data_IF_815125165270
#
_entry.id   IF_815125165270
#
_cell.length_a   1.000
_cell.length_b   1.000
_cell.length_c   1.000
_cell.angle_alpha   90.00
_cell.angle_beta   90.00
_cell.angle_gamma   90.00
#
_symmetry.space_group_name_H-M   'P 1'
#
loop_
_entity.id
_entity.type
_entity.pdbx_description
1 polymer ?
#
# COMPACT_ATOMS: atom_id res chain seq x y z
N UNK A 1 -21.62 15.77 14.49
CA UNK A 1 -20.04 15.20 14.89
C UNK A 1 -20.75 14.60 16.21
N UNK A 2 -20.59 12.94 16.29
CA UNK A 2 -20.89 12.01 17.08
C UNK A 2 -19.11 12.23 17.94
N UNK A 3 -19.44 12.42 19.33
CA UNK A 3 -18.29 12.32 20.10
C UNK A 3 -17.12 10.92 19.60
N UNK A 4 -16.10 11.77 20.06
CA UNK A 4 -14.83 10.63 19.52
C UNK A 4 -14.60 9.48 20.21
N UNK A 5 -15.61 9.28 21.43
CA UNK A 5 -15.49 8.30 22.06
C UNK A 5 -16.27 6.97 21.61
N UNK A 6 -17.22 7.54 21.22
CA UNK A 6 -18.70 7.32 21.00
C UNK A 6 -18.44 5.70 19.84
N UNK A 7 -17.95 6.56 18.86
CA UNK A 7 -17.35 6.14 17.59
C UNK A 7 -16.20 5.03 17.75
N UNK A 8 -15.44 5.15 18.49
CA UNK A 8 -14.29 4.23 19.07
C UNK A 8 -14.64 2.68 19.30
N UNK A 9 -15.79 3.36 20.29
CA UNK A 9 -16.84 2.29 20.94
C UNK A 9 -17.38 1.23 19.49
N UNK A 10 -18.60 2.25 19.05
CA UNK A 10 -19.14 1.81 18.24
C UNK A 10 -18.68 0.50 17.04
N UNK A 11 -17.04 0.98 16.61
CA UNK A 11 -16.08 0.27 15.82
C UNK A 11 -15.80 -1.04 16.30
N UNK A 12 -15.66 -0.83 17.17
CA UNK A 12 -15.25 -2.70 17.89
C UNK A 12 -16.07 -3.43 18.52
N UNK A 13 -17.84 -2.71 18.66
CA UNK A 13 -19.01 -3.49 18.62
C UNK A 13 -18.93 -4.46 16.96
N UNK A 14 -18.95 -3.11 16.22
CA UNK A 14 -19.12 -3.80 14.66
C UNK A 14 -18.27 -4.96 14.08
N UNK A 15 -17.36 -4.40 14.51
CA UNK A 15 -16.13 -5.71 14.38
C UNK A 15 -16.45 -7.06 15.18
N UNK A 16 -16.75 -6.83 17.12
CA UNK A 16 -16.72 -8.23 17.16
C UNK A 16 -18.45 -8.73 16.82
N UNK A 17 -19.34 -8.01 16.44
CA UNK A 17 -20.50 -8.39 15.55
C UNK A 17 -20.48 -9.24 14.21
N UNK A 18 -19.35 -8.54 13.67
CA UNK A 18 -19.00 -9.65 12.10
C UNK A 18 -18.04 -10.15 12.26
N UNK A 19 -16.99 -10.94 13.31
CA UNK A 19 -16.74 -11.80 13.97
C UNK A 19 -17.46 -12.31 14.13
N UNK A 20 -18.48 -12.27 14.89
CA UNK A 20 -19.52 -13.08 15.22
C UNK A 20 -20.68 -14.19 13.94
N UNK A 21 -21.28 -12.77 13.71
CA UNK A 21 -22.07 -13.21 12.46
C UNK A 21 -21.16 -13.89 11.27
N UNK A 22 -20.85 -15.32 10.96
CA UNK A 22 -20.21 -16.49 9.97
C UNK A 22 -20.95 -15.39 8.56
N UNK A 23 -21.40 -14.52 8.58
CA UNK A 23 -22.94 -14.01 7.22
C UNK A 23 -21.39 -13.62 6.41
N UNK A 24 -21.35 -14.14 5.00
CA UNK A 24 -20.43 -13.33 4.10
C UNK A 24 -21.26 -12.00 4.31
N UNK A 25 -20.12 -10.95 3.69
CA UNK A 25 -20.44 -9.25 4.35
C UNK A 25 -19.99 -8.48 3.28
N UNK A 26 -20.40 -7.75 3.23
CA UNK A 26 -18.88 -6.35 2.46
C UNK A 26 -19.28 -5.33 2.59
N UNK A 27 -18.19 -4.55 3.17
CA UNK A 27 -17.90 -3.63 4.03
C UNK A 27 -17.35 -2.36 2.92
N UNK A 28 -17.56 -1.11 2.87
CA UNK A 28 -17.21 -0.02 1.81
C UNK A 28 -16.69 1.11 2.91
N UNK A 29 -15.41 1.58 2.96
CA UNK A 29 -15.03 2.49 3.84
C UNK A 29 -13.72 3.03 2.84
N UNK A 30 -13.63 4.40 3.27
CA UNK A 30 -12.45 5.21 2.93
C UNK A 30 -11.43 5.23 3.75
N UNK A 31 -11.51 4.60 5.37
CA UNK A 31 -10.75 4.94 5.88
C UNK A 31 -9.53 3.68 5.74
N UNK A 32 -8.12 3.41 5.56
CA UNK A 32 -7.53 2.61 5.29
C UNK A 32 -7.55 1.38 6.90
N UNK A 33 -7.13 1.99 7.87
CA UNK A 33 -7.36 1.69 9.24
C UNK A 33 -8.45 0.20 9.24
N UNK A 34 -9.63 0.84 9.12
CA UNK A 34 -10.61 -0.13 9.15
C UNK A 34 -10.66 -1.13 8.21
N UNK A 35 -10.61 -0.71 7.08
CA UNK A 35 -10.14 -1.99 5.78
C UNK A 35 -9.02 -2.85 6.17
N UNK A 36 -7.61 -2.70 6.76
CA UNK A 36 -6.86 -3.15 6.96
C UNK A 36 -6.85 -4.11 8.59
N UNK A 37 -7.97 -3.84 9.19
CA UNK A 37 -8.43 -4.95 10.39
C UNK A 37 -9.21 -5.30 10.67
N UNK A 38 -10.13 -5.41 10.09
CA UNK A 38 -11.47 -5.75 9.71
C UNK A 38 -11.73 -6.53 8.56
N UNK A 39 -11.02 -6.89 7.26
CA UNK A 39 -11.29 -7.27 6.22
C UNK A 39 -10.46 -8.94 6.43
N UNK A 40 -10.98 -9.63 5.67
CA UNK A 40 -10.15 -11.12 5.22
C UNK A 40 -9.50 -10.54 4.00
N UNK A 41 -10.12 -9.78 3.04
CA UNK A 41 -10.24 -9.38 1.93
C UNK A 41 -10.31 -7.71 1.34
N UNK A 42 -9.25 -7.31 0.99
CA UNK A 42 -9.50 -6.02 1.00
C UNK A 42 -9.41 -5.31 -0.95
N UNK A 43 -10.35 -4.95 -1.60
CA UNK A 43 -10.77 -4.75 -2.88
C UNK A 43 -10.35 -3.42 -3.02
N UNK A 44 -9.42 -2.70 -3.41
CA UNK A 44 -8.80 -1.16 -3.14
C UNK A 44 -9.43 -0.66 -5.30
N UNK A 45 -10.43 0.15 -5.11
CA UNK A 45 -10.88 1.16 -6.47
C UNK A 45 -10.43 2.07 -6.14
N UNK A 46 -10.10 2.97 -7.25
CA UNK A 46 -9.53 4.24 -8.26
C UNK A 46 -10.32 4.47 -9.28
N UNK A 47 -11.32 5.53 -9.58
CA UNK A 47 -12.14 6.07 -10.30
C UNK A 47 -12.77 5.30 -11.05
N UNK A 48 -13.24 3.65 -10.27
CA UNK A 48 -14.50 2.71 -10.60
C UNK A 48 -13.85 1.60 -11.18
N UNK A 49 -12.22 1.56 -11.05
CA UNK A 49 -11.84 0.44 -11.63
C UNK A 49 -11.01 0.05 -10.10
N UNK A 50 -10.71 -1.78 -10.18
CA UNK A 50 -10.98 -2.36 -9.23
C UNK A 50 -8.81 -2.25 -9.48
N UNK A 51 -8.11 -1.69 -8.89
CA UNK A 51 -6.84 -1.42 -8.56
C UNK A 51 -5.88 -2.63 -8.15
N UNK A 52 -6.34 -3.54 -7.00
CA UNK A 52 -6.22 -4.30 -6.18
C UNK A 52 -6.79 -5.37 -5.60
N UNK A 53 -7.07 -6.35 -5.22
CA UNK A 53 -7.54 -7.37 -4.40
C UNK A 53 -6.66 -8.06 -3.85
N UNK A 54 -6.52 -8.44 -2.67
CA UNK A 54 -5.58 -8.95 -1.71
C UNK A 54 -5.67 -9.62 -0.15
N UNK A 55 -5.33 -10.25 0.39
CA UNK A 55 -5.46 -10.05 1.87
C UNK A 55 -4.36 -8.26 2.37
N UNK A 56 -5.08 -7.87 3.25
CA UNK A 56 -4.23 -7.15 3.83
C UNK A 56 -2.87 -6.77 3.70
N UNK A 57 -2.17 -7.31 4.36
CA UNK A 57 -0.43 -7.73 4.29
C UNK A 57 -0.11 -7.95 2.65
N UNK A 58 -0.82 -8.52 1.69
CA UNK A 58 -0.22 -8.70 0.04
C UNK A 58 -0.73 -7.17 -0.42
N UNK A 59 -1.47 -6.63 -0.09
CA UNK A 59 -1.83 -5.01 -0.46
C UNK A 59 -0.57 -4.38 -0.33
N UNK A 60 -0.35 -4.57 1.26
CA UNK A 60 0.70 -3.61 1.97
C UNK A 60 2.35 -3.56 1.79
N UNK A 61 2.99 -4.91 1.48
CA UNK A 61 3.99 -5.61 1.09
C UNK A 61 4.08 -5.87 -0.30
N UNK A 62 3.01 -6.35 -1.14
CA UNK A 62 3.30 -6.01 -2.94
C UNK A 62 2.21 -5.56 -3.15
N UNK A 63 2.03 -4.14 -2.99
CA UNK A 63 1.31 -3.47 -4.13
C UNK A 63 1.44 -3.51 -5.56
N UNK A 64 0.47 -3.31 -6.27
CA UNK A 64 0.30 -3.69 -7.77
C UNK A 64 0.80 -2.36 -8.65
N UNK A 65 0.49 -1.16 -8.22
CA UNK A 65 0.78 -0.23 -8.72
C UNK A 65 1.11 0.99 -7.26
N UNK A 66 1.62 2.55 -8.20
CA UNK A 66 1.82 3.10 -7.09
C UNK A 66 0.67 4.01 -6.31
N UNK A 67 -0.45 3.56 -7.46
CA UNK A 67 -1.27 4.06 -6.24
C UNK A 67 -2.01 3.42 -4.87
N UNK A 68 -1.64 1.93 -4.89
CA UNK A 68 -2.27 1.16 -3.85
C UNK A 68 -0.89 1.13 -2.99
N UNK A 69 0.49 1.63 -3.23
CA UNK A 69 1.43 1.86 -2.48
C UNK A 69 1.41 2.89 -1.90
N UNK A 70 0.85 4.15 -2.57
CA UNK A 70 0.72 5.45 -1.66
C UNK A 70 -0.64 5.68 -1.11
N UNK A 71 -1.47 4.43 -1.13
CA UNK A 71 -2.64 4.72 -0.58
C UNK A 71 -2.67 3.85 0.71
N UNK A 72 -2.06 2.36 0.74
CA UNK A 72 -2.40 1.60 1.52
C UNK A 72 -0.90 2.08 2.66
N UNK A 73 -1.10 2.02 3.60
CA UNK A 73 -0.23 2.42 4.79
C UNK A 73 -0.60 3.83 5.30
N UNK A 74 -0.11 4.01 6.74
CA UNK A 74 -0.54 5.75 7.48
C UNK A 74 1.70 5.55 8.47
N UNK A 75 1.93 6.50 8.03
CA UNK A 75 2.40 6.94 6.39
C UNK A 75 2.37 6.44 5.25
N UNK A 76 1.81 6.98 4.31
CA UNK A 76 1.91 6.15 2.54
C UNK A 76 3.38 5.95 2.19
N UNK A 77 3.92 5.06 1.27
CA UNK A 77 4.84 4.70 0.52
C UNK A 77 5.63 6.15 0.22
N UNK A 78 6.61 6.80 0.33
CA UNK A 78 7.93 7.84 -0.55
C UNK A 78 8.65 6.94 -1.58
N UNK A 79 8.15 7.87 -2.82
CA UNK A 79 8.70 7.66 -3.95
C UNK A 79 9.22 8.68 -4.19
N UNK A 80 10.60 7.94 -4.66
CA UNK A 80 11.64 8.96 -4.81
C UNK A 80 12.39 8.21 -6.34
N UNK A 81 12.07 9.88 -7.75
CA UNK A 81 12.67 9.41 -8.93
C UNK A 81 14.21 8.62 -8.77
N UNK A 82 14.21 7.87 -9.86
CA UNK A 82 15.88 7.49 -9.57
C UNK A 82 16.14 7.04 -10.99
N UNK A 83 17.24 6.71 -11.36
CA UNK A 83 17.96 5.91 -12.70
C UNK A 83 18.81 5.11 -12.31
N UNK A 84 18.53 3.86 -13.75
CA UNK A 84 19.95 3.31 -13.71
C UNK A 84 21.06 3.47 -13.82
N UNK A 85 22.11 3.11 -13.27
CA UNK A 85 23.72 3.63 -13.19
C UNK A 85 24.16 3.33 -14.47
N UNK A 86 25.01 3.71 -15.44
CA UNK A 86 25.97 3.55 -16.29
C UNK A 86 26.89 2.36 -15.90
N UNK A 87 27.37 1.56 -16.33
CA UNK A 87 27.88 0.25 -16.26
C UNK A 87 26.91 -0.74 -15.62
N UNK A 88 25.88 -1.39 -15.23
CA UNK A 88 25.16 -2.48 -15.26
C UNK A 88 24.43 -2.39 -13.77
N UNK A 89 23.35 -2.45 -13.80
CA UNK A 89 22.26 -3.05 -12.40
C UNK A 89 22.48 -2.94 -11.35
N UNK A 90 23.34 -2.54 -10.96
CA UNK A 90 24.14 -2.30 -9.88
C UNK A 90 23.02 -1.36 -8.77
N UNK A 91 23.16 -0.03 -9.43
CA UNK A 91 22.73 1.01 -8.20
C UNK A 91 21.81 1.55 -9.25
N UNK A 92 20.52 2.04 -8.44
CA UNK A 92 19.87 3.24 -8.86
C UNK A 92 20.63 4.91 -8.26
N UNK A 93 20.40 5.26 -9.08
CA UNK A 93 21.12 7.13 -8.74
C UNK A 93 19.94 7.73 -8.72
N UNK A 94 19.81 8.46 -7.43
CA UNK A 94 19.10 9.42 -7.34
C UNK A 94 19.10 10.49 -7.72
N UNK A 95 18.03 11.65 -7.66
CA UNK A 95 18.04 13.00 -8.24
C UNK A 95 19.32 13.94 -7.21
N UNK A 96 19.54 13.49 -6.34
CA UNK A 96 20.88 14.39 -5.44
C UNK A 96 21.94 13.64 -5.57
N UNK A 97 21.72 12.66 -6.25
CA UNK A 97 23.29 11.67 -6.96
C UNK A 97 23.75 10.46 -5.60
N UNK A 98 23.08 10.25 -5.20
CA UNK A 98 22.64 9.35 -4.01
C UNK A 98 22.45 7.46 -4.74
N UNK A 99 23.61 6.94 -4.53
CA UNK A 99 23.36 5.62 -4.95
C UNK A 99 22.41 4.48 -4.12
N UNK A 100 21.85 3.54 -4.34
CA UNK A 100 20.39 2.61 -3.71
C UNK A 100 20.98 1.33 -4.71
N UNK A 101 21.43 0.34 -4.31
CA UNK A 101 22.06 -1.31 -4.17
C UNK A 101 20.45 -1.60 -5.15
N UNK A 102 20.29 -1.82 -5.70
CA UNK A 102 19.11 -2.44 -6.58
C UNK A 102 19.17 -4.11 -6.19
N UNK A 103 17.88 -4.43 -6.07
CA UNK A 103 18.01 -6.66 -6.08
C UNK A 103 18.94 -6.82 -7.88
N UNK A 104 19.12 -7.92 -7.11
CA UNK A 104 19.64 -8.38 -8.67
C UNK A 104 18.70 -9.34 -9.03
N UNK A 105 18.29 -9.53 -10.39
CA UNK A 105 17.65 -10.28 -11.19
C UNK A 105 16.60 -9.22 -11.59
N UNK A 106 16.44 -7.53 -11.75
CA UNK A 106 15.68 -6.63 -12.42
C UNK A 106 15.66 -6.52 -13.73
N UNK A 107 14.76 -6.90 -14.55
CA UNK A 107 15.19 -6.76 -16.32
C UNK A 107 15.37 -5.41 -16.65
N UNK A 108 15.92 -4.78 -15.68
CA UNK A 108 16.89 -3.62 -16.18
C UNK A 108 17.66 -3.04 -17.31
N UNK A 109 18.17 -1.72 -17.87
CA UNK A 109 18.77 -1.32 -18.85
C UNK A 109 19.64 0.37 -18.06
N UNK A 110 20.74 0.42 -18.74
CA UNK A 110 21.19 1.57 -18.34
C UNK A 110 20.85 2.75 -18.57
N UNK A 111 20.61 3.37 -17.83
CA UNK A 111 20.05 4.82 -17.99
C UNK A 111 18.43 4.87 -18.17
N UNK A 112 17.75 3.97 -17.36
CA UNK A 112 16.10 3.31 -17.44
C UNK A 112 15.62 4.08 -16.35
N UNK A 113 14.61 4.97 -16.04
CA UNK A 113 13.99 5.38 -15.36
C UNK A 113 13.58 4.59 -14.81
N UNK A 114 12.85 4.83 -13.50
CA UNK A 114 12.83 4.19 -12.18
C UNK A 114 12.29 5.33 -11.18
N UNK A 115 11.22 4.22 -10.36
CA UNK A 115 10.67 5.00 -8.91
C UNK A 115 11.16 4.00 -7.73
N UNK A 116 12.00 4.29 -7.15
CA UNK A 116 12.02 4.00 -5.70
C UNK A 116 10.61 3.90 -4.33
N UNK A 117 9.90 3.23 -4.49
CA UNK A 117 8.89 3.19 -3.60
C UNK A 117 9.82 2.75 -1.72
N UNK A 118 9.83 3.60 -0.80
CA UNK A 118 10.05 3.40 0.06
C UNK A 118 8.98 3.17 1.46
N UNK A 119 8.83 2.44 2.47
CA UNK A 119 7.89 2.99 3.43
C UNK A 119 8.79 3.55 4.78
N UNK A 120 8.35 4.52 5.13
CA UNK A 120 8.68 4.90 6.68
C UNK A 120 9.53 4.45 7.43
N UNK A 121 9.03 3.10 7.99
CA UNK A 121 9.86 2.56 9.05
C UNK A 121 11.16 1.53 8.33
#
# INVERSE_FOLDING_TARGET
NLDAKLRVHMRAEIKALHQQLKTTSAYVTHDQIEAMTMADRIVVMHDGLIQQVGAPLDLYDRPANMFVAGFIGSPGMNFLPAKVAKGGKVDAVLADGQKLRLPDGLPLSDDDALTIGLRPE
#
